data_IF_308347908853
#
_entry.id   IF_308347908853
#
_cell.length_a   1.000
_cell.length_b   1.000
_cell.length_c   1.000
_cell.angle_alpha   90.00
_cell.angle_beta   90.00
_cell.angle_gamma   90.00
#
_symmetry.space_group_name_H-M   'P 1'
#
loop_
_entity.id
_entity.type
_entity.pdbx_description
1 polymer ?
#
# COMPACT_ATOMS: atom_id res chain seq x y z
N UNK A 1 -0.86 -3.35 8.29
CA UNK A 1 0.73 -3.34 8.32
C UNK A 1 0.61 -4.71 7.73
N UNK A 2 2.11 -4.85 7.06
CA UNK A 2 2.81 -5.93 6.42
C UNK A 2 3.81 -6.39 6.99
N UNK A 3 3.78 -7.38 7.07
CA UNK A 3 4.82 -7.81 7.83
C UNK A 3 6.07 -9.30 7.15
N UNK A 4 7.03 -9.02 6.74
CA UNK A 4 7.50 -10.30 6.15
C UNK A 4 8.68 -10.63 7.12
N UNK A 5 9.00 -12.18 7.78
CA UNK A 5 9.26 -13.11 8.00
C UNK A 5 9.90 -13.48 7.20
N UNK A 6 11.60 -14.22 7.88
CA UNK A 6 12.45 -14.87 7.23
C UNK A 6 13.58 -15.27 8.59
N UNK A 7 13.44 -16.94 8.26
CA UNK A 7 14.27 -17.40 9.26
C UNK A 7 15.16 -18.62 8.16
N UNK A 8 16.21 -19.19 8.53
CA UNK A 8 17.01 -19.86 7.82
C UNK A 8 17.54 -20.94 9.42
N UNK A 9 16.73 -22.13 9.38
CA UNK A 9 17.20 -23.48 10.48
C UNK A 9 18.12 -23.56 9.53
N UNK A 10 18.85 -23.43 10.85
CA UNK A 10 20.36 -24.42 10.54
C UNK A 10 20.34 -25.72 10.56
N UNK A 11 20.19 -26.31 9.21
CA UNK A 11 20.75 -27.49 9.47
C UNK A 11 21.96 -27.64 9.77
N UNK A 12 22.32 -28.67 11.42
CA UNK A 12 22.87 -28.92 12.13
C UNK A 12 23.96 -29.56 10.90
N UNK A 13 24.98 -28.97 11.09
CA UNK A 13 26.28 -30.12 10.59
C UNK A 13 25.81 -31.39 12.00
N UNK A 14 25.50 -32.28 10.95
CA UNK A 14 25.73 -33.63 11.31
C UNK A 14 26.94 -33.98 11.99
N UNK A 15 27.19 -34.45 13.26
CA UNK A 15 28.23 -34.76 13.69
C UNK A 15 29.68 -35.09 12.60
N UNK A 16 30.49 -34.17 12.77
CA UNK A 16 31.39 -34.50 11.53
C UNK A 16 31.83 -33.66 10.31
N UNK A 17 30.46 -32.36 10.02
CA UNK A 17 30.93 -31.45 8.92
C UNK A 17 31.34 -30.60 9.15
N UNK A 18 32.82 -29.97 9.44
CA UNK A 18 33.02 -28.24 9.75
C UNK A 18 33.29 -27.85 8.62
N UNK A 19 32.48 -26.83 8.61
CA UNK A 19 32.23 -25.54 7.54
C UNK A 19 33.71 -24.85 7.66
N UNK A 20 34.82 -24.82 7.07
CA UNK A 20 35.74 -24.39 7.08
C UNK A 20 35.82 -22.39 6.50
N UNK A 21 34.27 -22.57 5.96
CA UNK A 21 34.34 -20.43 5.75
C UNK A 21 33.07 -20.50 5.65
N UNK A 22 32.44 -19.66 6.22
CA UNK A 22 30.32 -19.22 5.71
C UNK A 22 30.73 -17.83 5.85
N UNK A 23 30.59 -17.16 4.70
CA UNK A 23 30.94 -15.91 3.88
C UNK A 23 29.55 -15.23 4.01
N UNK A 24 28.43 -16.36 4.28
CA UNK A 24 27.21 -14.98 4.46
C UNK A 24 26.16 -16.32 5.78
N UNK A 25 26.21 -15.25 6.54
CA UNK A 25 25.10 -16.06 8.06
C UNK A 25 23.85 -15.64 7.62
N UNK A 26 22.90 -17.37 7.84
CA UNK A 26 21.57 -17.16 7.79
C UNK A 26 20.58 -16.54 8.43
N UNK A 27 20.71 -15.27 9.00
CA UNK A 27 20.14 -14.71 9.87
C UNK A 27 18.93 -14.36 9.72
N UNK A 28 18.28 -14.51 11.14
CA UNK A 28 16.44 -14.61 10.67
C UNK A 28 16.43 -12.80 10.34
N UNK A 29 15.27 -12.60 9.96
CA UNK A 29 14.94 -11.21 9.68
C UNK A 29 13.47 -11.21 9.98
N UNK A 30 12.66 -9.95 10.16
CA UNK A 30 11.51 -9.38 9.98
C UNK A 30 11.65 -8.19 9.59
N UNK A 31 10.55 -7.19 8.70
CA UNK A 31 10.33 -6.08 8.08
C UNK A 31 9.10 -5.86 8.08
N UNK A 32 8.88 -4.82 9.03
CA UNK A 32 7.38 -4.74 9.06
C UNK A 32 7.90 -3.67 8.08
N UNK A 33 6.01 -3.41 7.22
CA UNK A 33 5.71 -2.20 6.34
C UNK A 33 5.14 -1.87 6.57
N UNK A 34 4.47 -0.17 6.56
CA UNK A 34 3.66 0.01 7.16
C UNK A 34 2.82 0.37 5.33
N UNK A 35 1.16 -0.11 4.91
CA UNK A 35 0.54 -0.06 3.74
C UNK A 35 -0.25 1.34 3.78
N UNK A 36 -0.36 2.16 2.43
CA UNK A 36 -0.98 2.93 2.70
C UNK A 36 -2.41 2.42 2.47
N UNK A 37 -3.45 4.17 2.71
CA UNK A 37 -5.16 3.51 2.70
C UNK A 37 -5.36 3.03 1.18
N UNK A 38 -6.42 2.23 1.21
CA UNK A 38 -7.09 1.37 0.16
C UNK A 38 -5.57 0.57 -0.54
N UNK A 39 -4.86 0.37 0.19
CA UNK A 39 -3.59 -0.69 -0.42
C UNK A 39 -3.77 -1.84 -0.15
N UNK A 40 -3.78 -3.12 -0.99
CA UNK A 40 -3.99 -4.66 -0.30
C UNK A 40 -2.90 -5.25 -1.06
N UNK A 41 -2.88 -6.30 -0.61
CA UNK A 41 -1.37 -7.51 -1.01
C UNK A 41 -2.70 -8.10 -1.72
N UNK A 42 -2.14 -8.19 -3.16
CA UNK A 42 -3.08 -9.53 -4.18
C UNK A 42 -2.03 -10.62 -4.31
N UNK A 43 -0.66 -10.39 -4.29
CA UNK A 43 -0.05 -11.58 -4.44
C UNK A 43 1.19 -11.40 -3.50
N UNK A 44 2.44 -12.80 -4.13
CA UNK A 44 3.95 -13.12 -3.69
C UNK A 44 4.43 -13.89 -4.07
N UNK A 45 5.65 -13.82 -4.92
CA UNK A 45 6.05 -14.70 -5.22
C UNK A 45 7.97 -14.60 -5.18
N UNK A 46 8.59 -15.90 -5.11
CA UNK A 46 9.86 -15.90 -4.30
C UNK A 46 10.41 -16.67 -6.04
N UNK A 47 11.56 -15.62 -6.47
CA UNK A 47 12.43 -16.23 -7.68
C UNK A 47 13.52 -15.57 -7.60
N UNK A 48 14.42 -16.65 -7.71
CA UNK A 48 16.20 -16.76 -8.16
C UNK A 48 16.90 -16.05 -6.07
N UNK A 49 15.58 -16.48 -5.25
CA UNK A 49 16.63 -15.24 -4.09
C UNK A 49 15.47 -14.01 -3.63
N UNK A 50 14.86 -13.87 -4.75
CA UNK A 50 14.19 -12.41 -4.40
C UNK A 50 12.45 -12.84 -4.16
N UNK A 51 12.53 -12.19 -3.31
CA UNK A 51 10.56 -12.29 -2.82
C UNK A 51 9.88 -10.62 -3.01
N UNK A 52 9.40 -11.30 -4.62
CA UNK A 52 7.96 -9.92 -4.78
C UNK A 52 6.90 -10.30 -4.33
N UNK A 53 6.42 -8.64 -3.91
CA UNK A 53 5.58 -8.57 -3.01
C UNK A 53 4.18 -7.78 -3.68
N UNK A 54 3.17 -8.15 -4.38
CA UNK A 54 2.56 -7.20 -5.48
C UNK A 54 1.18 -6.57 -4.82
N UNK A 55 1.30 -5.63 -4.78
CA UNK A 55 -0.16 -4.40 -3.91
C UNK A 55 -0.51 -3.77 -5.15
N UNK A 56 -2.10 -3.68 -5.09
CA UNK A 56 -2.84 -2.78 -5.55
C UNK A 56 -3.67 -2.25 -5.11
N UNK A 57 -3.85 -0.97 -5.42
CA UNK A 57 -4.55 0.28 -5.04
C UNK A 57 -6.06 0.38 -4.97
N UNK A 58 -6.85 -0.04 -4.47
CA UNK A 58 -8.55 -0.37 -4.33
C UNK A 58 -8.67 1.25 -4.28
N UNK A 59 -8.97 2.37 -4.57
CA UNK A 59 -9.33 3.29 -4.51
C UNK A 59 -11.26 3.26 -4.67
N UNK A 60 -12.19 3.43 -3.50
CA UNK A 60 -13.57 3.65 -3.82
C UNK A 60 -14.33 4.66 -4.51
N UNK A 61 -15.21 3.99 -5.20
CA UNK A 61 -16.11 5.91 -5.97
C UNK A 61 -16.48 6.82 -5.77
N UNK A 62 -16.38 6.50 -4.15
CA UNK A 62 -16.39 8.07 -3.33
C UNK A 62 -15.56 8.52 -3.67
N UNK A 63 -14.56 8.36 -3.69
CA UNK A 63 -13.18 9.24 -3.69
C UNK A 63 -13.09 9.49 -5.28
N UNK A 64 -13.26 8.78 -6.18
CA UNK A 64 -13.63 9.47 -7.52
C UNK A 64 -14.20 10.78 -7.49
N UNK A 65 -13.61 11.88 -8.69
CA UNK A 65 -14.23 13.23 -8.65
C UNK A 65 -15.37 12.77 -9.48
N UNK A 66 -16.41 13.38 -8.79
CA UNK A 66 -17.74 13.09 -9.37
C UNK A 66 -17.80 14.51 -10.21
N UNK A 67 -18.68 14.78 -11.29
CA UNK A 67 -19.43 15.65 -12.29
C UNK A 67 -20.33 16.07 -11.60
N UNK A 68 -20.47 17.17 -11.16
CA UNK A 68 -21.99 18.12 -10.58
C UNK A 68 -22.83 18.43 -11.78
N UNK A 69 -23.84 18.54 -11.92
CA UNK A 69 -24.17 19.33 -13.26
C UNK A 69 -24.73 20.02 -12.48
N UNK A 70 -24.40 21.82 -13.39
CA UNK A 70 -25.13 22.66 -12.68
C UNK A 70 -26.80 22.75 -13.75
N UNK A 71 -27.81 22.40 -12.70
CA UNK A 71 -28.85 22.71 -13.25
C UNK A 71 -29.31 24.60 -13.33
N UNK A 72 -29.31 25.47 -14.03
CA UNK A 72 -30.47 26.50 -14.01
C UNK A 72 -31.46 26.42 -13.51
N UNK A 73 -31.85 27.07 -11.91
CA UNK A 73 -32.82 27.28 -11.21
C UNK A 73 -33.56 28.31 -12.09
N UNK A 74 -35.22 27.99 -12.24
CA UNK A 74 -35.78 27.92 -12.47
C UNK A 74 -36.30 29.52 -12.49
N UNK A 75 -36.44 30.71 -13.18
CA UNK A 75 -35.87 31.65 -12.96
C UNK A 75 -37.19 32.70 -11.86
N UNK A 76 -36.55 32.10 -10.91
CA UNK A 76 -37.19 33.09 -9.97
C UNK A 76 -36.56 33.68 -8.88
N UNK A 77 -35.25 33.62 -8.95
CA UNK A 77 -34.55 34.51 -7.90
C UNK A 77 -34.52 35.58 -7.43
N UNK A 78 -34.93 36.44 -6.64
CA UNK A 78 -35.35 37.53 -6.55
C UNK A 78 -34.20 38.50 -6.37
N UNK A 79 -33.69 39.03 -7.44
CA UNK A 79 -32.97 40.06 -7.33
C UNK A 79 -33.14 40.74 -6.59
N UNK A 80 -32.48 41.40 -5.72
CA UNK A 80 -31.48 42.25 -4.55
C UNK A 80 -31.18 43.96 -5.26
N UNK A 81 -32.02 44.48 -5.04
CA UNK A 81 -31.86 46.05 -5.70
C UNK A 81 -31.24 46.64 -5.02
N UNK A 82 -29.83 47.07 -4.97
CA UNK A 82 -29.14 47.89 -4.05
C UNK A 82 -29.77 49.57 -4.01
N UNK A 83 -30.57 49.78 -2.98
CA UNK A 83 -30.92 51.30 -3.42
C UNK A 83 -29.58 52.13 -2.93
N UNK A 84 -29.08 52.65 -3.40
CA UNK A 84 -27.96 53.83 -3.11
C UNK A 84 -28.82 54.93 -3.66
N UNK A 85 -28.75 55.79 -1.87
CA UNK A 85 -29.30 56.54 -1.64
C UNK A 85 -28.26 57.97 -1.82
N UNK A 86 -28.84 58.97 -2.25
CA UNK A 86 -28.39 60.11 -2.95
C UNK A 86 -28.06 61.66 -1.37
#
# INVERSE_FOLDING_TARGET
VLTVTGERKEEGNGEGSELLYRGIAGRAFERRFQLADHVEVVGASLKNGLLFVDLKRNIPEELKPRKIAITAASAKAKQIEANTAA
#
